data_IF_291283055783
#
_entry.id   IF_291283055783
#
_cell.length_a   1.000
_cell.length_b   1.000
_cell.length_c   1.000
_cell.angle_alpha   90.00
_cell.angle_beta   90.00
_cell.angle_gamma   90.00
#
_symmetry.space_group_name_H-M   'P 1'
#
loop_
_entity.id
_entity.type
_entity.pdbx_description
1 polymer ?
#
# COMPACT_ATOMS: atom_id res chain seq x y z
N UNK A 1 24.99 3.51 -15.75
CA UNK A 1 24.50 2.05 -15.15
C UNK A 1 23.45 1.47 -15.93
N UNK A 2 23.87 0.65 -16.26
CA UNK A 2 22.76 -0.06 -17.08
C UNK A 2 21.37 -0.68 -16.61
N UNK A 3 20.38 -1.14 -17.40
CA UNK A 3 19.08 -1.61 -16.68
C UNK A 3 19.06 -2.61 -15.96
N UNK A 4 20.19 -3.86 -16.01
CA UNK A 4 20.44 -4.64 -15.26
C UNK A 4 21.07 -4.44 -14.20
N UNK A 5 21.84 -3.33 -14.12
CA UNK A 5 22.79 -3.19 -12.96
C UNK A 5 21.90 -2.58 -11.76
N UNK A 6 21.00 -1.60 -12.49
CA UNK A 6 19.97 -1.35 -11.50
C UNK A 6 18.18 -2.20 -11.25
N UNK A 7 18.06 -2.82 -11.89
CA UNK A 7 17.62 -4.12 -11.40
C UNK A 7 17.66 -4.60 -10.22
N UNK A 8 19.14 -5.41 -10.50
CA UNK A 8 19.58 -5.89 -9.39
C UNK A 8 19.56 -5.02 -8.01
N UNK A 9 20.30 -3.87 -8.33
CA UNK A 9 20.41 -2.91 -7.19
C UNK A 9 18.85 -2.80 -6.59
N UNK A 10 17.57 -2.50 -7.33
CA UNK A 10 16.56 -2.62 -6.35
C UNK A 10 16.09 -3.51 -6.09
N UNK A 11 16.64 -4.56 -6.84
CA UNK A 11 15.72 -5.98 -6.00
C UNK A 11 16.95 -6.24 -4.66
N UNK A 12 18.00 -5.59 -5.06
CA UNK A 12 18.98 -5.99 -3.31
C UNK A 12 18.64 -5.31 -1.94
N UNK A 13 17.88 -3.67 -2.55
CA UNK A 13 17.90 -2.92 -1.69
C UNK A 13 16.29 -3.30 -0.71
N UNK A 14 15.62 -3.58 -1.50
CA UNK A 14 14.45 -4.19 -1.02
C UNK A 14 14.70 -5.28 0.09
N UNK A 15 15.76 -6.08 -0.22
CA UNK A 15 15.82 -7.18 0.65
C UNK A 15 16.48 -6.74 1.96
N UNK A 16 17.27 -5.84 1.60
CA UNK A 16 18.38 -5.45 2.45
C UNK A 16 17.93 -4.19 3.69
N UNK A 17 16.56 -3.96 3.37
CA UNK A 17 16.08 -3.11 4.52
C UNK A 17 14.55 -3.41 4.91
N UNK A 18 14.03 -4.51 4.84
CA UNK A 18 13.32 -5.23 4.95
C UNK A 18 11.97 -4.53 4.53
N UNK A 19 11.95 -3.97 3.42
CA UNK A 19 10.82 -2.89 3.42
C UNK A 19 9.53 -3.57 3.36
N UNK A 20 9.21 -4.47 2.84
CA UNK A 20 7.88 -4.78 2.93
C UNK A 20 7.30 -5.29 4.49
N UNK A 21 8.32 -5.73 5.37
CA UNK A 21 8.06 -5.92 6.97
C UNK A 21 7.69 -4.65 7.21
N UNK A 22 9.01 -3.70 7.04
CA UNK A 22 8.35 -2.31 7.43
C UNK A 22 7.38 -1.47 7.00
N UNK A 23 6.51 -1.67 5.62
CA UNK A 23 5.11 -0.91 5.41
C UNK A 23 4.02 -2.16 5.82
N UNK A 24 4.52 -3.20 6.22
CA UNK A 24 3.26 -4.09 7.02
C UNK A 24 3.34 -3.04 8.82
N UNK A 25 4.12 -3.49 9.19
CA UNK A 25 4.63 -2.60 10.80
C UNK A 25 4.04 -0.98 10.80
N UNK A 26 4.08 -0.32 10.25
CA UNK A 26 3.47 1.28 9.58
C UNK A 26 1.89 0.95 9.70
N UNK A 27 1.60 0.12 8.49
CA UNK A 27 0.01 -0.13 8.29
C UNK A 27 -0.28 -0.51 10.14
N UNK A 28 -0.22 -1.77 10.44
CA UNK A 28 -0.44 -2.35 11.69
C UNK A 28 -0.67 -0.83 12.82
N UNK A 29 0.72 -0.19 12.89
CA UNK A 29 0.61 1.19 13.60
C UNK A 29 -0.56 2.25 13.31
N UNK A 30 -0.89 2.31 12.04
CA UNK A 30 -2.12 2.76 11.49
C UNK A 30 -3.28 2.77 11.88
N UNK A 31 -3.46 1.49 11.74
CA UNK A 31 -4.29 0.84 12.99
C UNK A 31 -5.11 0.88 14.12
N UNK A 32 -3.51 0.60 14.62
CA UNK A 32 -3.34 0.84 15.91
C UNK A 32 -3.72 2.22 16.62
N UNK A 33 -3.40 2.90 15.89
CA UNK A 33 -3.71 4.70 16.49
C UNK A 33 -5.01 5.10 16.30
N UNK A 34 -5.71 4.58 15.25
CA UNK A 34 -6.98 4.93 14.55
C UNK A 34 -8.34 3.73 15.31
N UNK A 35 -7.35 2.96 15.94
CA UNK A 35 -8.31 1.70 16.72
C UNK A 35 -10.11 2.26 17.28
N UNK A 36 -10.00 3.30 17.96
CA UNK A 36 -11.14 4.43 18.57
C UNK A 36 -11.89 5.07 17.21
N UNK A 37 -11.25 4.80 16.31
CA UNK A 37 -12.22 6.11 15.40
C UNK A 37 -12.97 4.93 14.26
N UNK A 38 -13.65 5.09 14.76
CA UNK A 38 -15.13 4.67 14.01
C UNK A 38 -15.46 4.92 12.49
N UNK A 39 -14.98 6.30 12.03
CA UNK A 39 -15.59 6.10 11.04
C UNK A 39 -13.66 6.52 9.84
N UNK A 40 -12.86 5.85 10.88
CA UNK A 40 -11.55 5.69 9.44
C UNK A 40 -11.34 4.90 8.84
N UNK A 41 -11.89 3.89 8.66
CA UNK A 41 -12.38 2.87 7.53
C UNK A 41 -13.23 2.81 7.03
N UNK A 42 -13.94 4.21 7.17
CA UNK A 42 -14.85 4.56 6.23
C UNK A 42 -16.28 3.09 5.82
N UNK A 43 -16.78 2.37 7.17
CA UNK A 43 -17.31 1.20 7.57
C UNK A 43 -16.99 0.58 7.94
N UNK A 44 -16.17 -0.26 7.17
CA UNK A 44 -15.54 -1.66 7.41
C UNK A 44 -15.29 -1.47 8.69
N UNK A 45 -15.23 -2.99 8.99
CA UNK A 45 -14.03 -3.46 10.43
C UNK A 45 -13.10 -3.80 10.20
N UNK A 46 -11.65 -3.35 11.15
CA UNK A 46 -10.49 -4.01 10.84
C UNK A 46 -10.31 -5.09 10.85
N UNK A 47 -11.23 -6.85 11.30
CA UNK A 47 -10.87 -7.62 11.43
C UNK A 47 -11.83 -8.07 9.93
N UNK A 48 -12.38 -7.26 8.90
CA UNK A 48 -13.01 -7.82 7.51
C UNK A 48 -11.86 -7.25 7.00
N UNK A 49 -11.22 -6.63 7.41
CA UNK A 49 -9.74 -6.08 6.17
C UNK A 49 -9.03 -7.18 5.96
N UNK A 50 -8.49 -7.53 5.15
CA UNK A 50 -7.31 -8.40 4.72
C UNK A 50 -6.41 -7.73 3.96
N UNK A 51 -5.08 -7.38 4.56
CA UNK A 51 -4.15 -7.02 3.83
C UNK A 51 -3.22 -7.87 3.37
N UNK A 52 -2.77 -7.81 1.92
CA UNK A 52 -1.92 -8.34 1.32
C UNK A 52 -0.69 -7.72 0.79
N UNK A 53 0.36 -7.93 0.26
CA UNK A 53 1.67 -7.58 -0.26
C UNK A 53 1.31 -7.22 -2.03
N UNK A 54 1.02 -6.51 -2.70
CA UNK A 54 0.67 -6.44 -4.30
C UNK A 54 2.01 -5.85 -5.06
N UNK A 55 3.51 -5.68 -3.71
CA UNK A 55 4.58 -5.40 -4.75
C UNK A 55 5.08 -4.57 -4.79
N UNK A 56 6.40 -3.94 -5.43
CA UNK A 56 7.11 -3.20 -5.56
C UNK A 56 7.35 -2.13 -6.47
N UNK A 57 6.93 -1.23 -6.42
CA UNK A 57 6.60 0.08 -7.78
C UNK A 57 8.29 0.56 -7.44
N UNK A 58 9.19 0.39 -8.58
CA UNK A 58 10.23 1.39 -8.52
C UNK A 58 10.02 2.33 -9.48
N UNK A 59 10.45 3.49 -8.91
CA UNK A 59 10.59 5.00 -10.22
C UNK A 59 11.70 5.57 -9.83
N UNK A 60 12.07 5.41 -11.03
CA UNK A 60 13.41 5.69 -11.74
C UNK A 60 13.55 6.99 -12.21
N UNK A 61 13.56 8.48 -11.31
CA UNK A 61 13.74 9.90 -12.74
C UNK A 61 15.25 9.83 -12.78
N UNK A 62 15.96 9.08 -14.37
CA UNK A 62 17.16 9.85 -14.76
C UNK A 62 17.78 10.85 -14.87
N UNK A 63 16.68 12.37 -15.05
CA UNK A 63 17.57 13.63 -15.31
C UNK A 63 17.95 13.98 -13.88
N UNK A 64 17.04 13.54 -12.47
CA UNK A 64 17.49 14.02 -11.58
C UNK A 64 18.32 13.37 -10.24
N UNK A 65 18.32 11.86 -10.93
CA UNK A 65 19.01 10.95 -9.92
C UNK A 65 18.08 10.42 -9.05
N UNK A 66 16.82 10.77 -8.43
CA UNK A 66 16.15 10.59 -8.11
C UNK A 66 15.56 8.73 -7.99
N UNK A 67 15.68 8.17 -7.20
CA UNK A 67 14.95 6.52 -7.40
C UNK A 67 14.54 6.40 -6.06
N UNK A 68 12.79 6.00 -6.61
CA UNK A 68 11.91 5.26 -5.21
C UNK A 68 11.84 4.14 -5.51
N UNK A 69 11.56 3.72 -4.28
CA UNK A 69 10.74 2.23 -4.52
C UNK A 69 9.35 2.66 -3.57
N UNK A 70 8.81 2.33 -4.08
CA UNK A 70 6.96 2.27 -3.82
C UNK A 70 6.88 0.70 -2.75
N UNK A 71 6.44 0.42 -1.68
CA UNK A 71 6.28 -1.08 -0.96
C UNK A 71 4.89 -0.47 -1.15
N UNK A 72 3.94 -1.18 -1.78
CA UNK A 72 2.45 -1.48 -1.95
C UNK A 72 1.81 -2.73 -1.09
N UNK A 73 0.85 -2.38 -0.47
CA UNK A 73 0.20 -3.46 0.57
C UNK A 73 -1.99 -3.02 -0.02
N UNK A 74 -2.03 -4.04 -0.30
CA UNK A 74 -3.69 -4.02 -0.98
C UNK A 74 -4.71 -3.86 0.31
N UNK A 75 -5.63 -3.58 0.15
CA UNK A 75 -6.96 -3.49 1.33
C UNK A 75 -7.64 -4.30 1.14
N UNK A 76 -8.19 -5.41 1.08
CA UNK A 76 -9.43 -6.22 0.59
C UNK A 76 -10.16 -6.44 1.87
N UNK A 77 -11.68 -6.88 1.40
CA UNK A 77 -12.54 -7.72 2.29
C UNK A 77 -13.36 -8.86 1.29
N UNK A 78 -13.78 -9.77 2.12
CA UNK A 78 -14.54 -11.24 0.85
C UNK A 78 -15.26 -10.65 0.50
N UNK A 79 -14.96 -10.91 -1.05
CA UNK A 79 -16.96 -10.44 -1.75
C UNK A 79 -16.78 -11.78 -2.58
N UNK A 80 -17.78 -12.93 -2.47
CA UNK A 80 -18.12 -13.99 -3.28
C UNK A 80 -18.37 -13.56 -5.17
N UNK A 81 -18.70 -12.34 -5.41
CA UNK A 81 -18.75 -11.85 -6.46
C UNK A 81 -17.57 -11.70 -7.73
N UNK A 82 -16.68 -11.47 -6.71
CA UNK A 82 -14.73 -11.59 -7.16
C UNK A 82 -14.46 -12.99 -7.75
N UNK A 83 -12.93 -13.18 -8.50
CA UNK A 83 -12.73 -14.16 -8.94
C UNK A 83 -11.70 -14.61 -8.07
N UNK A 84 -11.26 -13.75 -7.04
CA UNK A 84 -10.24 -14.53 -5.85
C UNK A 84 -11.23 -14.78 -4.42
N UNK A 85 -12.82 -14.24 -4.95
CA UNK A 85 -13.54 -14.22 -3.57
C UNK A 85 -12.60 -12.90 -2.55
N UNK A 86 -11.88 -11.60 -3.47
CA UNK A 86 -11.73 -10.51 -2.67
C UNK A 86 -12.35 -9.23 -3.54
N UNK A 87 -12.39 -8.18 -2.86
CA UNK A 87 -12.87 -6.92 -3.04
C UNK A 87 -11.56 -5.93 -2.32
N UNK A 88 -11.23 -5.24 -3.69
CA UNK A 88 -10.09 -4.28 -3.30
C UNK A 88 -10.85 -3.06 -2.53
N UNK A 89 -10.64 -2.92 -1.70
CA UNK A 89 -11.31 -1.45 -0.73
C UNK A 89 -10.42 -0.21 -0.65
N UNK A 90 -9.13 -0.35 -0.95
CA UNK A 90 -8.11 0.64 -1.04
C UNK A 90 -6.77 -0.25 -0.71
N UNK A 91 -6.12 0.48 -0.46
CA UNK A 91 -4.43 0.08 -0.09
C UNK A 91 -3.64 1.17 0.64
N UNK A 92 -2.01 0.87 1.08
CA UNK A 92 -1.39 1.31 1.50
C UNK A 92 0.13 1.42 0.97
N UNK A 93 0.28 2.65 1.11
CA UNK A 93 1.99 2.33 0.00
C UNK A 93 3.23 3.52 0.77
N UNK A 94 4.07 2.41 1.44
CA UNK A 94 5.05 3.06 1.63
C UNK A 94 6.14 3.65 0.57
N UNK A 95 6.72 5.08 0.93
CA UNK A 95 7.69 5.68 -0.36
C UNK A 95 8.95 5.87 0.07
N UNK A 96 9.87 4.79 -0.04
CA UNK A 96 11.50 5.18 0.66
C UNK A 96 12.89 5.31 -0.30
N UNK A 97 13.39 6.06 -0.24
CA UNK A 97 14.64 6.19 -0.95
C UNK A 97 15.36 4.86 -1.07
N UNK A 98 16.33 4.69 -2.10
CA UNK A 98 17.54 3.72 -2.14
C UNK A 98 18.47 3.23 -0.86
N UNK A 99 18.45 4.30 0.01
CA UNK A 99 18.79 3.94 1.64
C UNK A 99 17.71 3.53 2.45
N UNK A 100 16.69 3.46 1.94
CA UNK A 100 15.46 2.34 2.49
C UNK A 100 15.07 3.59 3.95
N UNK A 101 15.11 4.83 3.73
CA UNK A 101 15.21 5.80 4.44
C UNK A 101 13.09 6.62 3.59
N UNK A 102 12.44 6.00 4.59
CA UNK A 102 10.93 6.75 4.77
C UNK A 102 11.01 8.27 4.29
N UNK A 103 10.15 8.39 2.76
CA UNK A 103 10.02 10.00 2.35
C UNK A 103 8.46 10.07 2.54
N UNK A 104 7.83 9.42 2.04
CA UNK A 104 6.22 9.63 2.61
C UNK A 104 5.31 8.13 2.41
N UNK A 105 4.07 8.19 3.20
CA UNK A 105 2.70 6.97 2.92
C UNK A 105 1.65 7.89 2.50
N UNK A 106 0.78 7.20 1.94
CA UNK A 106 -0.13 6.75 1.99
C UNK A 106 -1.12 5.47 2.47
N UNK A 107 -2.59 5.94 2.59
CA UNK A 107 -3.25 5.41 3.00
C UNK A 107 -4.39 5.63 2.77
N UNK A 108 -4.80 4.79 1.75
CA UNK A 108 -6.65 5.30 1.20
C UNK A 108 -7.64 4.32 1.01
N UNK A 109 -8.56 4.59 1.40
CA UNK A 109 -9.44 3.85 1.20
C UNK A 109 -10.25 4.44 0.40
N UNK A 110 -11.25 3.36 -0.50
CA UNK A 110 -11.90 3.93 -2.06
C UNK A 110 -13.27 4.30 -1.67
N UNK A 111 -13.79 4.76 -0.58
CA UNK A 111 -15.11 5.16 -0.13
C UNK A 111 -16.09 4.82 -1.59
N UNK A 112 -15.57 5.89 -2.17
CA UNK A 112 -16.61 5.79 -3.29
C UNK A 112 -17.21 4.79 -4.46
N UNK A 113 -16.48 3.82 -4.32
CA UNK A 113 -16.79 2.36 -5.06
C UNK A 113 -18.24 1.66 -4.25
N UNK A 114 -18.35 2.42 -2.77
CA UNK A 114 -19.47 1.71 -2.11
C UNK A 114 -20.82 2.89 -1.73
N UNK A 115 -20.40 3.53 -2.20
CA UNK A 115 -21.65 4.85 -2.18
C UNK A 115 -22.66 4.15 -3.30
N UNK A 116 -22.71 3.04 -3.92
CA UNK A 116 -24.07 3.09 -3.90
C UNK A 116 -25.29 3.46 -2.98
N UNK A 117 -25.99 4.03 -3.85
CA UNK A 117 -27.36 4.91 -3.13
C UNK A 117 -27.27 6.15 -2.46
N UNK A 118 -26.60 7.16 -2.98
CA UNK A 118 -26.90 8.33 -2.95
C UNK A 118 -28.62 8.27 -4.10
N UNK A 119 -29.16 7.93 -3.58
CA UNK A 119 -30.74 8.19 -4.61
C UNK A 119 -30.64 9.54 -5.36
N UNK A 120 -30.47 9.32 -6.33
CA UNK A 120 -31.21 10.26 -7.33
C UNK A 120 -32.43 10.49 -7.10
N UNK A 121 -33.35 11.10 -6.39
CA UNK A 121 -34.20 11.24 -6.76
C UNK A 121 -34.91 12.28 -7.21
#
# INVERSE_FOLDING_TARGET
MTDQELELLLKKRVKSFDLKKTAFDTLDKIFADNSVNADFLCGFKQEEIITKFDGFIYHIDRRNGASIIRTKIGLYVENQDWTENLEGIGYYELETDLNGEALDDWFVIEKEKYLKDIGII
#
